data_IF_866140322664
#
_entry.id   IF_866140322664
#
_cell.length_a   1.000
_cell.length_b   1.000
_cell.length_c   1.000
_cell.angle_alpha   90.00
_cell.angle_beta   90.00
_cell.angle_gamma   90.00
#
_symmetry.space_group_name_H-M   'P 1'
#
loop_
_entity.id
_entity.type
_entity.pdbx_description
1 polymer ?
#
# COMPACT_ATOMS: atom_id res chain seq x y z
N UNK A 1 1.77 -13.67 -2.51
CA UNK A 1 3.35 -13.44 -2.43
C UNK A 1 4.64 -14.65 -2.57
N UNK A 2 4.43 -15.00 -1.47
CA UNK A 2 5.34 -15.84 -0.74
C UNK A 2 5.63 -17.48 -1.54
N UNK A 3 4.39 -17.85 -2.17
CA UNK A 3 3.95 -19.16 -3.37
C UNK A 3 4.38 -18.20 -4.66
N UNK A 4 4.13 -17.19 -4.87
CA UNK A 4 4.95 -16.65 -6.37
C UNK A 4 6.35 -16.88 -5.98
N UNK A 5 7.17 -16.04 -5.38
CA UNK A 5 8.40 -15.77 -4.56
C UNK A 5 9.29 -17.61 -5.40
N UNK A 6 8.23 -18.31 -4.57
CA UNK A 6 8.86 -19.54 -4.68
C UNK A 6 8.78 -20.07 -5.83
N UNK A 7 7.70 -20.43 -6.53
CA UNK A 7 6.96 -20.67 -7.96
C UNK A 7 8.38 -20.34 -8.58
N UNK A 8 8.41 -19.06 -8.83
CA UNK A 8 9.58 -18.36 -9.94
C UNK A 8 11.01 -18.13 -9.70
N UNK A 9 11.35 -19.06 -8.29
CA UNK A 9 12.77 -19.12 -7.72
C UNK A 9 13.36 -17.89 -7.45
N UNK A 10 12.29 -16.97 -7.23
CA UNK A 10 12.82 -15.51 -6.61
C UNK A 10 13.25 -15.22 -4.95
N UNK A 11 12.69 -16.18 -4.55
CA UNK A 11 13.14 -15.88 -3.15
C UNK A 11 12.71 -17.09 -2.11
N UNK A 12 13.33 -17.52 -1.27
CA UNK A 12 13.19 -18.65 -0.88
C UNK A 12 13.20 -18.68 0.98
N UNK A 13 13.64 -17.62 1.48
CA UNK A 13 14.12 -17.45 3.07
C UNK A 13 13.05 -15.57 2.79
N UNK A 14 12.04 -15.49 4.15
CA UNK A 14 11.48 -14.76 4.71
C UNK A 14 11.92 -14.82 5.48
N UNK A 15 11.61 -12.88 6.34
CA UNK A 15 11.52 -12.38 7.58
C UNK A 15 10.12 -11.54 7.44
N UNK A 16 9.16 -11.97 7.99
CA UNK A 16 7.86 -11.09 8.00
C UNK A 16 7.34 -10.67 9.31
N UNK A 17 7.14 -9.39 9.14
CA UNK A 17 6.30 -8.47 10.54
C UNK A 17 5.06 -8.24 10.13
N UNK A 18 4.17 -8.82 10.84
CA UNK A 18 2.68 -8.81 10.83
C UNK A 18 1.70 -7.94 11.66
N UNK A 19 1.36 -6.82 11.35
CA UNK A 19 0.97 -6.01 12.05
C UNK A 19 -0.97 -6.08 12.02
N UNK A 20 -1.28 -7.08 13.39
CA UNK A 20 -2.65 -7.14 13.49
C UNK A 20 -3.46 -6.51 14.89
N UNK A 21 -4.37 -5.58 15.13
CA UNK A 21 -4.71 -5.30 15.98
C UNK A 21 -6.30 -6.34 16.18
N UNK A 22 -7.16 -6.74 15.06
CA UNK A 22 -8.03 -7.48 15.55
C UNK A 22 -8.49 -8.78 16.11
N UNK A 23 -9.00 -8.89 17.18
CA UNK A 23 -8.57 -10.32 18.48
C UNK A 23 -9.17 -11.46 17.21
N UNK A 24 -9.76 -11.44 16.47
CA UNK A 24 -10.26 -12.68 15.81
C UNK A 24 -9.72 -13.03 14.53
N UNK A 25 -8.80 -12.13 13.90
CA UNK A 25 -7.46 -12.62 12.78
C UNK A 25 -6.52 -12.66 13.66
N UNK A 26 -6.06 -12.44 14.66
CA UNK A 26 -4.59 -13.21 15.83
C UNK A 26 -4.92 -14.11 16.41
N UNK A 27 -6.34 -14.65 16.22
CA UNK A 27 -6.38 -16.41 17.04
C UNK A 27 -5.91 -17.38 15.26
N UNK A 28 -6.25 -16.60 14.44
CA UNK A 28 -6.46 -17.39 13.40
C UNK A 28 -4.67 -17.74 12.31
N UNK A 29 -4.09 -16.54 12.59
CA UNK A 29 -3.01 -15.92 12.32
C UNK A 29 -1.92 -17.29 12.31
N UNK A 30 -1.48 -17.78 13.48
CA UNK A 30 -0.47 -18.80 13.59
C UNK A 30 -0.72 -19.77 13.02
N UNK A 31 -2.09 -20.04 12.90
CA UNK A 31 -2.06 -21.13 11.98
C UNK A 31 -2.03 -21.18 10.59
N UNK A 32 -2.19 -19.92 9.77
CA UNK A 32 -1.65 -19.04 8.75
C UNK A 32 -0.08 -19.75 8.68
N UNK A 33 0.22 -19.03 9.22
CA UNK A 33 1.60 -18.74 9.03
C UNK A 33 2.55 -20.28 9.53
N UNK A 34 2.23 -21.02 10.27
CA UNK A 34 2.43 -22.45 10.53
C UNK A 34 2.39 -22.97 9.02
N UNK A 35 1.31 -23.19 8.37
CA UNK A 35 0.93 -23.64 6.89
C UNK A 35 1.97 -23.07 6.05
N UNK A 36 2.34 -21.43 6.02
CA UNK A 36 3.31 -20.86 5.10
C UNK A 36 4.74 -21.39 5.40
N UNK A 37 4.93 -21.94 6.81
CA UNK A 37 6.14 -22.12 7.10
C UNK A 37 6.38 -23.63 6.47
N UNK A 38 5.43 -24.61 6.52
CA UNK A 38 5.43 -26.25 6.01
C UNK A 38 5.80 -25.53 4.43
N UNK A 39 5.35 -25.13 3.75
CA UNK A 39 5.53 -24.87 2.54
C UNK A 39 6.55 -24.51 2.16
N UNK A 40 7.14 -23.19 2.78
CA UNK A 40 8.86 -22.98 2.31
C UNK A 40 9.58 -23.61 2.92
N UNK A 41 9.30 -24.40 3.95
CA UNK A 41 10.33 -25.93 4.27
C UNK A 41 10.30 -26.88 3.52
N UNK A 42 9.18 -27.22 2.60
CA UNK A 42 9.50 -28.22 1.30
C UNK A 42 10.04 -27.66 0.37
N UNK A 43 10.40 -26.45 0.18
CA UNK A 43 11.10 -25.92 -1.13
C UNK A 43 12.27 -25.61 -0.65
N UNK A 44 13.04 -25.98 0.60
CA UNK A 44 14.16 -26.13 0.65
C UNK A 44 14.57 -24.12 1.79
N UNK A 45 13.24 -23.70 1.92
CA UNK A 45 13.80 -22.40 2.23
C UNK A 45 13.23 -22.53 4.10
N UNK A 46 13.52 -21.14 4.40
CA UNK A 46 12.80 -20.30 5.68
C UNK A 46 12.06 -19.49 5.59
N UNK A 47 11.17 -19.44 6.96
CA UNK A 47 9.93 -18.97 6.74
C UNK A 47 10.16 -18.20 8.45
N UNK A 48 10.08 -16.87 8.76
CA UNK A 48 10.12 -16.39 9.99
C UNK A 48 9.19 -15.57 10.19
N UNK A 49 8.56 -15.41 11.11
CA UNK A 49 7.67 -14.40 11.40
C UNK A 49 7.73 -13.48 12.81
N UNK A 50 7.15 -12.43 13.00
CA UNK A 50 6.55 -12.04 14.26
C UNK A 50 4.75 -11.20 14.24
N UNK A 51 4.55 -11.20 15.31
CA UNK A 51 3.60 -10.29 15.23
C UNK A 51 3.26 -9.16 16.25
N UNK A 52 3.16 -7.59 15.70
CA UNK A 52 2.96 -6.87 16.13
C UNK A 52 1.94 -6.66 16.53
N UNK A 53 1.05 -6.71 17.74
CA UNK A 53 -0.36 -6.20 17.83
C UNK A 53 -0.78 -4.82 18.60
N UNK A 54 -0.33 -4.15 18.43
CA UNK A 54 0.18 -2.33 18.75
C UNK A 54 -0.31 -1.46 17.56
N UNK A 55 -1.11 -0.72 17.41
CA UNK A 55 -1.65 0.39 16.06
C UNK A 55 -0.23 0.58 15.79
N UNK A 56 -0.32 0.42 14.24
CA UNK A 56 0.68 0.37 13.21
C UNK A 56 1.22 2.09 13.30
N UNK A 57 0.03 2.97 13.38
CA UNK A 57 0.94 4.38 13.12
C UNK A 57 1.92 4.90 14.16
N UNK A 58 1.25 3.86 15.76
CA UNK A 58 2.11 5.02 16.30
C UNK A 58 3.51 3.74 17.22
N UNK A 59 2.80 2.57 16.81
CA UNK A 59 4.20 1.74 17.00
C UNK A 59 5.47 2.14 16.61
N UNK A 60 6.87 2.19 17.54
CA UNK A 60 7.70 2.41 16.66
C UNK A 60 8.85 1.19 16.33
N UNK A 61 9.03 1.21 15.03
CA UNK A 61 9.66 0.15 14.78
C UNK A 61 11.07 0.44 14.68
N UNK A 62 11.91 -0.42 14.81
CA UNK A 62 13.28 -1.02 15.26
C UNK A 62 14.38 -0.73 14.08
N UNK A 63 13.42 -1.33 12.89
CA UNK A 63 13.95 -1.70 11.53
C UNK A 63 13.26 -1.40 10.02
N UNK A 64 13.92 -1.58 8.93
CA UNK A 64 13.26 -0.91 8.16
C UNK A 64 12.90 -2.51 6.76
N UNK A 65 11.83 -2.38 5.79
CA UNK A 65 11.77 -3.38 5.18
C UNK A 65 12.17 -3.39 3.97
N UNK A 66 12.17 -4.17 2.92
CA UNK A 66 12.59 -4.92 1.59
C UNK A 66 11.39 -4.28 0.70
N UNK A 67 9.87 -4.99 1.27
CA UNK A 67 8.69 -4.62 1.19
C UNK A 67 7.64 -4.26 1.77
N UNK A 68 6.84 -3.36 1.63
CA UNK A 68 5.28 -3.74 2.35
C UNK A 68 4.34 -3.54 1.59
N UNK A 69 3.08 -4.20 2.40
CA UNK A 69 2.12 -4.69 1.38
C UNK A 69 1.33 -4.37 2.56
N UNK A 70 0.36 -3.50 1.73
CA UNK A 70 -1.47 -3.22 2.89
C UNK A 70 -2.91 -3.06 2.29
N UNK A 71 -3.53 -3.50 3.05
CA UNK A 71 -4.68 -2.96 2.48
C UNK A 71 -5.17 -1.99 3.51
N UNK A 72 -4.84 -1.25 4.07
CA UNK A 72 -5.40 -0.21 4.96
C UNK A 72 -6.85 -0.15 5.17
N UNK A 73 -7.18 0.13 6.46
CA UNK A 73 -8.40 0.57 6.54
C UNK A 73 -8.91 2.08 6.52
N UNK A 74 -10.08 1.93 5.48
CA UNK A 74 -10.99 2.97 5.47
C UNK A 74 -11.39 4.07 6.53
N UNK A 75 -11.24 4.70 7.38
CA UNK A 75 -11.72 5.18 8.25
C UNK A 75 -10.85 6.68 8.59
N UNK A 76 -12.25 7.71 8.70
CA UNK A 76 -11.66 9.30 8.82
C UNK A 76 -11.28 8.96 10.67
N UNK A 77 -10.73 10.00 10.86
CA UNK A 77 -10.17 9.88 11.94
C UNK A 77 -10.33 11.33 12.73
N UNK A 78 -10.06 11.89 13.84
CA UNK A 78 -10.36 13.11 14.71
C UNK A 78 -9.19 13.20 14.31
N UNK A 79 -8.61 14.69 14.19
CA UNK A 79 -7.55 15.67 14.11
C UNK A 79 -6.89 15.66 15.38
N UNK A 80 -7.32 15.41 16.45
CA UNK A 80 -6.86 15.38 18.03
C UNK A 80 -6.35 13.71 18.23
N UNK A 81 -6.46 13.03 17.29
CA UNK A 81 -6.66 11.11 17.73
C UNK A 81 -4.62 10.81 17.75
N UNK A 82 -4.46 10.16 18.44
CA UNK A 82 -3.29 9.62 18.61
C UNK A 82 -2.41 9.14 17.49
N UNK A 83 -2.95 8.74 16.38
CA UNK A 83 -2.11 8.89 15.16
C UNK A 83 -2.31 10.56 14.11
N UNK A 84 -3.51 10.87 14.63
CA UNK A 84 -3.02 12.13 13.66
C UNK A 84 -2.12 13.12 14.21
N UNK A 85 -1.89 12.69 15.33
CA UNK A 85 -0.60 13.57 16.56
C UNK A 85 0.66 13.06 15.57
N UNK A 86 0.58 11.72 15.95
CA UNK A 86 1.81 10.76 15.38
C UNK A 86 2.58 11.42 14.23
N UNK A 87 1.45 11.62 12.98
CA UNK A 87 1.67 12.11 11.95
C UNK A 87 0.99 12.98 11.28
N UNK A 88 1.17 14.21 12.11
CA UNK A 88 0.67 15.96 12.03
C UNK A 88 1.44 15.99 11.01
N UNK A 89 2.60 15.45 10.31
CA UNK A 89 3.50 16.39 9.08
C UNK A 89 2.67 16.05 7.84
N UNK A 90 1.89 15.30 8.06
CA UNK A 90 0.84 14.64 6.27
C UNK A 90 -0.41 14.90 6.83
N UNK A 91 -0.82 15.41 7.95
CA UNK A 91 -2.25 15.67 8.09
C UNK A 91 -2.39 17.04 7.66
N UNK A 92 -3.68 17.39 7.01
CA UNK A 92 -4.40 18.61 6.22
C UNK A 92 -5.53 18.28 6.39
N UNK A 93 -6.64 19.24 7.07
CA UNK A 93 -7.92 19.29 7.12
C UNK A 93 -8.47 17.96 7.88
N UNK A 94 -9.54 17.31 7.20
CA UNK A 94 -9.87 16.01 8.10
C UNK A 94 -8.87 14.66 7.64
N UNK A 95 -8.16 13.99 8.91
CA UNK A 95 -7.49 12.87 8.01
C UNK A 95 -8.48 11.60 8.04
N UNK A 96 -7.70 11.05 7.16
CA UNK A 96 -8.08 9.63 7.12
C UNK A 96 -6.95 8.52 7.26
N UNK A 97 -7.39 7.14 8.15
CA UNK A 97 -6.33 6.16 8.27
C UNK A 97 -5.67 5.67 7.47
N UNK A 98 -5.89 5.64 6.24
CA UNK A 98 -5.19 4.84 4.84
C UNK A 98 -4.07 5.99 4.34
N UNK A 99 -4.32 7.34 4.25
CA UNK A 99 -3.36 8.14 3.92
C UNK A 99 -2.06 7.87 5.10
N UNK A 100 -2.72 8.16 6.25
CA UNK A 100 -1.41 8.24 7.23
C UNK A 100 -0.92 6.62 7.21
N UNK A 101 -1.41 5.43 7.10
CA UNK A 101 -0.74 4.31 6.78
C UNK A 101 -0.27 4.33 5.79
N UNK A 102 -0.63 4.91 4.57
CA UNK A 102 0.60 5.19 3.26
C UNK A 102 1.97 6.15 3.85
N UNK A 103 1.64 6.67 4.46
CA UNK A 103 3.16 7.48 5.13
C UNK A 103 3.95 6.93 5.63
N UNK A 104 3.30 6.20 6.75
CA UNK A 104 4.15 5.53 7.84
C UNK A 104 4.73 4.50 7.09
N UNK A 105 3.97 3.56 6.23
CA UNK A 105 4.51 2.22 5.48
C UNK A 105 5.97 2.86 4.42
N UNK A 106 6.00 4.01 3.85
CA UNK A 106 6.74 4.68 3.13
C UNK A 106 8.03 5.24 3.57
N UNK A 107 7.94 5.50 5.05
CA UNK A 107 8.99 5.91 5.63
C UNK A 107 9.55 4.13 6.44
N UNK A 108 8.67 3.73 6.75
CA UNK A 108 9.65 2.00 7.24
C UNK A 108 10.23 1.67 5.71
N UNK A 109 10.32 1.82 4.69
CA UNK A 109 10.68 1.32 3.68
C UNK A 109 12.08 1.61 3.62
N UNK A 110 13.22 0.22 3.73
CA UNK A 110 14.10 0.93 3.10
C UNK A 110 14.90 1.28 1.34
N UNK A 111 16.05 1.56 1.29
CA UNK A 111 16.34 2.23 0.20
C UNK A 111 16.13 1.34 -1.12
N UNK A 112 15.50 1.33 -2.15
CA UNK A 112 14.75 0.97 -3.10
C UNK A 112 14.17 -0.70 -2.80
N UNK A 113 13.01 -0.21 -1.40
CA UNK A 113 12.20 -1.06 -0.90
C UNK A 113 11.02 -1.17 -1.96
N UNK A 114 10.00 -1.89 -1.60
CA UNK A 114 8.85 -1.86 -2.79
C UNK A 114 7.65 -1.52 -1.95
N UNK A 115 6.63 -0.89 -2.63
CA UNK A 115 5.50 -0.29 -1.68
C UNK A 115 4.28 -0.83 -2.14
N UNK A 116 3.75 -1.45 -1.84
CA UNK A 116 2.29 -2.10 -2.39
C UNK A 116 0.74 -1.79 -1.46
N UNK A 117 0.08 -0.75 -2.26
CA UNK A 117 -1.01 -0.81 -1.70
C UNK A 117 -1.96 -0.64 -2.02
N UNK A 118 -3.57 -1.21 -1.91
CA UNK A 118 -4.74 -1.28 -1.58
C UNK A 118 -5.54 -0.17 -1.10
N UNK A 119 -5.80 1.01 -2.38
CA UNK A 119 -6.62 2.60 -1.70
C UNK A 119 -8.16 2.78 -2.34
N UNK A 120 -8.46 3.68 -1.82
CA UNK A 120 -9.43 4.64 -2.11
C UNK A 120 -8.90 5.10 -2.99
N UNK A 121 -9.54 5.76 -4.62
CA UNK A 121 -8.70 6.94 -5.48
C UNK A 121 -8.64 8.35 -4.41
N UNK A 122 -9.82 8.58 -4.12
CA UNK A 122 -9.70 9.86 -3.26
C UNK A 122 -8.36 10.59 -3.19
N UNK A 123 -7.32 9.77 -2.56
CA UNK A 123 -6.38 10.70 -2.44
C UNK A 123 -5.40 11.44 -3.34
N UNK A 124 -5.75 10.79 -4.35
CA UNK A 124 -5.37 10.88 -5.82
C UNK A 124 -5.56 12.47 -6.04
N UNK A 125 -6.40 13.35 -5.89
CA UNK A 125 -6.43 14.25 -5.90
C UNK A 125 -7.25 15.25 -4.63
N UNK A 126 -7.34 17.13 -5.11
CA UNK A 126 -7.62 17.60 -3.89
C UNK A 126 -6.55 18.47 -2.91
N UNK A 127 -7.30 19.14 -1.90
CA UNK A 127 -6.45 19.64 -1.20
C UNK A 127 -6.12 18.38 0.10
N UNK A 128 -7.26 17.62 0.72
CA UNK A 128 -7.19 17.08 1.44
C UNK A 128 -6.22 15.77 1.97
N UNK A 129 -5.37 15.54 0.90
CA UNK A 129 -4.60 14.33 0.92
C UNK A 129 -3.29 14.87 0.45
N UNK A 130 -2.75 16.82 0.00
CA UNK A 130 -2.44 17.12 -0.60
C UNK A 130 -0.63 16.89 0.43
N UNK A 131 -0.95 17.05 1.77
CA UNK A 131 0.83 16.60 2.33
C UNK A 131 1.29 15.19 2.41
N UNK A 132 -0.13 14.67 1.96
CA UNK A 132 0.20 13.11 2.01
C UNK A 132 0.89 12.51 0.33
N UNK A 133 0.03 13.34 -0.52
CA UNK A 133 1.07 13.50 -1.22
C UNK A 133 1.83 13.56 -1.80
N UNK A 134 2.49 14.84 -1.33
CA UNK A 134 3.59 15.74 -1.56
C UNK A 134 4.83 14.63 -0.60
N UNK A 135 4.25 14.29 0.57
CA UNK A 135 5.75 12.95 1.54
C UNK A 135 5.67 11.84 0.22
N UNK A 136 4.93 11.72 -0.36
CA UNK A 136 4.53 9.96 -1.07
C UNK A 136 5.85 10.59 -1.75
N UNK A 137 5.94 11.18 -2.69
CA UNK A 137 6.31 11.90 -3.76
C UNK A 137 7.87 12.34 -3.90
N UNK A 138 8.24 13.05 -2.57
CA UNK A 138 9.19 12.67 -1.89
C UNK A 138 10.31 11.88 -1.45
N UNK A 139 9.19 10.68 -1.11
CA UNK A 139 9.96 9.35 -0.73
C UNK A 139 9.67 7.93 -1.63
N UNK A 140 8.75 8.33 -2.41
CA UNK A 140 8.46 7.05 -3.41
C UNK A 140 8.49 7.53 -4.91
N UNK A 141 9.29 6.62 -5.70
CA UNK A 141 9.34 6.39 -7.32
C UNK A 141 8.08 5.86 -7.54
N UNK A 142 6.91 6.65 -8.06
CA UNK A 142 5.77 6.02 -8.47
C UNK A 142 6.32 4.62 -9.70
N UNK A 143 5.72 3.78 -9.60
CA UNK A 143 6.02 2.64 -10.73
C UNK A 143 4.73 2.19 -11.47
N UNK A 144 3.75 1.93 -10.98
CA UNK A 144 2.03 1.82 -11.18
C UNK A 144 1.10 1.89 -10.49
N UNK A 145 0.20 1.96 -11.62
CA UNK A 145 -1.37 2.18 -11.00
C UNK A 145 -2.32 1.11 -11.47
N UNK A 146 -2.73 0.26 -10.61
CA UNK A 146 -4.11 -0.45 -11.28
C UNK A 146 -5.54 0.11 -11.10
N UNK A 147 -6.31 0.16 -11.74
CA UNK A 147 -7.18 0.59 -11.48
C UNK A 147 -8.39 -0.22 -11.74
N UNK A 148 -9.30 -0.38 -11.01
CA UNK A 148 -10.73 -1.27 -11.25
C UNK A 148 -11.89 -0.42 -11.53
N UNK A 149 -12.61 -0.78 -12.81
CA UNK A 149 -13.73 -0.41 -13.18
C UNK A 149 -15.04 -0.82 -12.29
N UNK A 150 -15.53 -0.43 -11.78
CA UNK A 150 -16.38 -0.64 -10.75
C UNK A 150 -17.49 -0.64 -10.90
N UNK A 151 -18.13 -0.36 -12.23
CA UNK A 151 -19.14 -0.40 -13.38
C UNK A 151 -19.98 -1.80 -13.81
N UNK A 152 -18.85 -3.04 -12.94
CA UNK A 152 -19.41 -4.44 -13.18
C UNK A 152 -19.14 -5.28 -12.37
N UNK A 153 -19.51 -4.47 -11.24
CA UNK A 153 -19.66 -5.63 -9.83
C UNK A 153 -18.64 -6.51 -9.65
N UNK A 154 -17.48 -6.03 -9.49
CA UNK A 154 -16.57 -7.07 -8.83
C UNK A 154 -16.71 -6.95 -7.46
N UNK A 155 -16.88 -6.13 -7.03
CA UNK A 155 -17.45 -6.27 -4.94
C UNK A 155 -18.60 -6.23 -4.85
N UNK A 156 -19.52 -7.19 -5.38
CA UNK A 156 -21.35 -7.05 -5.30
C UNK A 156 -21.38 -7.30 -3.87
N UNK A 157 -20.86 -7.73 -2.76
CA UNK A 157 -21.25 -7.77 -1.43
C UNK A 157 -20.73 -6.61 -0.58
N UNK A 158 -20.36 -5.87 -1.00
CA UNK A 158 -19.82 -4.68 -0.20
C UNK A 158 -20.43 -3.25 -0.10
N UNK A 159 -20.99 -2.53 0.63
CA UNK A 159 -21.28 -1.11 -0.03
C UNK A 159 -20.13 -0.08 0.22
N UNK A 160 -19.53 -0.87 -0.68
CA UNK A 160 -17.94 -0.08 -0.83
C UNK A 160 -18.37 0.66 -2.60
N UNK A 161 -18.67 1.94 -2.23
CA UNK A 161 -19.21 2.96 -3.27
C UNK A 161 -17.47 3.33 -3.51
N UNK A 162 -16.58 3.23 -3.39
CA UNK A 162 -15.46 4.08 -3.59
C UNK A 162 -14.39 3.34 -4.63
N UNK A 163 -14.05 3.87 -5.70
CA UNK A 163 -13.37 3.24 -6.57
C UNK A 163 -11.93 2.74 -5.69
N UNK A 164 -11.43 1.86 -5.98
CA UNK A 164 -10.23 1.26 -5.28
C UNK A 164 -8.91 1.30 -6.73
N UNK A 165 -7.85 1.17 -6.03
CA UNK A 165 -6.75 1.50 -6.75
C UNK A 165 -5.53 0.58 -6.36
N UNK A 166 -4.55 0.22 -6.71
CA UNK A 166 -3.59 -0.73 -6.18
C UNK A 166 -2.35 0.56 -6.76
N UNK A 167 -1.81 0.61 -6.38
CA UNK A 167 -0.58 1.69 -5.88
C UNK A 167 1.20 0.50 -6.21
N UNK A 168 1.66 0.93 -6.98
CA UNK A 168 3.13 0.35 -7.00
C UNK A 168 3.95 1.30 -6.82
N UNK A 169 4.74 1.38 -6.08
CA UNK A 169 6.36 2.15 -5.93
C UNK A 169 7.74 1.39 -5.15
N UNK A 170 8.84 2.19 -5.60
CA UNK A 170 9.67 2.31 -4.13
C UNK A 170 9.99 3.16 -3.98
N UNK A 171 11.23 2.85 -2.45
CA UNK A 171 11.18 4.09 -2.20
C UNK A 171 12.71 4.54 -2.92
N UNK A 172 13.01 6.24 -2.84
CA UNK A 172 13.60 6.72 -3.46
C UNK A 172 13.16 8.20 -3.91
N UNK A 173 13.94 9.16 -4.21
CA UNK A 173 13.21 10.76 -4.30
C UNK A 173 13.25 10.81 -5.81
N UNK A 174 13.37 10.29 -6.87
CA UNK A 174 13.38 10.49 -8.18
C UNK A 174 12.50 9.49 -9.03
N UNK A 175 11.66 10.30 -9.30
CA UNK A 175 10.41 9.67 -10.46
C UNK A 175 11.40 8.90 -11.31
N UNK A 176 10.99 7.97 -11.97
CA UNK A 176 11.03 7.21 -13.27
C UNK A 176 10.35 7.96 -14.27
N UNK A 177 10.94 7.67 -15.41
CA UNK A 177 10.35 8.42 -16.88
C UNK A 177 9.03 8.19 -16.82
N UNK A 178 8.55 6.90 -16.70
CA UNK A 178 7.38 6.42 -16.79
C UNK A 178 6.46 5.87 -16.02
N UNK A 179 5.60 5.51 -15.75
CA UNK A 179 3.96 4.93 -14.88
C UNK A 179 3.11 4.20 -15.73
N UNK A 180 3.75 2.92 -14.87
CA UNK A 180 2.41 1.91 -15.94
C UNK A 180 1.20 2.26 -15.39
N UNK A 181 0.63 2.05 -16.34
CA UNK A 181 -1.16 2.74 -15.54
C UNK A 181 -1.76 1.07 -16.43
N UNK A 182 -2.64 0.14 -15.32
CA UNK A 182 -3.71 -0.74 -15.54
C UNK A 182 -4.71 -0.15 -15.01
N UNK A 183 -5.46 -0.89 -16.32
CA UNK A 183 -6.96 -0.70 -16.19
C UNK A 183 -7.50 -1.84 -16.07
N UNK A 184 -8.75 -2.50 -15.07
CA UNK A 184 -9.42 -4.02 -15.22
C UNK A 184 -10.87 -3.66 -15.52
N UNK A 185 -11.45 -3.78 -16.53
CA UNK A 185 -12.41 -3.02 -16.43
C UNK A 185 -13.74 -4.91 -16.25
N UNK A 186 -12.98 -5.78 -16.75
CA UNK A 186 -14.14 -7.32 -16.18
C UNK A 186 -12.88 -8.22 -15.85
N UNK A 187 -12.75 -9.81 -15.41
CA UNK A 187 -11.89 -10.16 -15.66
C UNK A 187 -10.95 -10.58 -16.75
N UNK A 188 -11.61 -10.79 -18.00
CA UNK A 188 -10.49 -10.37 -19.75
C UNK A 188 -10.33 -9.92 -20.28
N UNK A 189 -10.70 -8.37 -19.40
CA UNK A 189 -10.34 -7.44 -20.69
C UNK A 189 -9.19 -6.11 -19.17
N UNK A 190 -7.80 -6.72 -19.51
CA UNK A 190 -6.74 -5.77 -19.30
C UNK A 190 -6.29 -4.92 -20.50
N UNK A 191 -6.22 -3.20 -19.80
CA UNK A 191 -5.32 -2.86 -20.64
C UNK A 191 -4.21 -2.29 -20.08
N UNK A 192 -3.37 -2.02 -20.87
CA UNK A 192 -1.89 -1.70 -20.23
C UNK A 192 -1.30 -0.59 -20.87
N UNK A 193 -1.03 0.27 -20.40
CA UNK A 193 -0.71 2.09 -20.86
C UNK A 193 1.14 2.39 -20.28
N UNK A 194 1.94 2.75 -21.07
CA UNK A 194 2.68 3.15 -19.76
C UNK A 194 2.66 4.60 -20.39
N UNK A 195 2.29 5.43 -19.14
CA UNK A 195 2.50 6.75 -19.38
C UNK A 195 3.78 7.40 -19.24
N UNK A 196 4.13 8.86 -19.65
CA UNK A 196 5.30 9.59 -18.81
C UNK A 196 5.05 10.17 -17.66
N UNK A 197 5.74 9.98 -16.85
CA UNK A 197 5.47 10.66 -15.84
C UNK A 197 4.82 12.19 -14.84
N UNK A 198 5.48 12.59 -16.18
CA UNK A 198 5.34 14.22 -16.35
C UNK A 198 3.72 14.23 -16.14
N UNK A 199 2.91 13.48 -16.97
CA UNK A 199 1.52 13.84 -17.21
C UNK A 199 0.79 12.74 -16.70
N UNK A 200 1.22 12.01 -15.37
CA UNK A 200 0.35 11.23 -14.70
C UNK A 200 1.07 12.36 -13.54
N UNK A 201 1.97 12.79 -13.00
CA UNK A 201 2.22 13.30 -11.63
C UNK A 201 2.27 14.98 -11.82
N UNK A 202 1.17 15.80 -11.33
CA UNK A 202 1.29 16.88 -11.54
C UNK A 202 1.30 17.61 -10.15
N UNK A 203 2.71 18.39 -10.19
CA UNK A 203 3.13 19.05 -9.03
C UNK A 203 2.83 20.24 -8.49
N UNK A 204 1.75 21.00 -9.07
CA UNK A 204 1.43 21.88 -9.18
C UNK A 204 0.68 22.18 -7.46
N UNK A 205 -0.37 23.40 -7.29
CA UNK A 205 -0.62 23.59 -5.84
C UNK A 205 -1.30 22.18 -5.16
N UNK A 206 -1.52 21.42 -5.60
CA UNK A 206 -2.14 20.09 -5.36
C UNK A 206 -1.46 18.86 -5.59
N UNK A 207 -0.29 18.49 -5.91
CA UNK A 207 0.60 17.56 -6.19
C UNK A 207 -0.59 16.31 -6.47
N UNK A 208 -1.25 17.00 -7.66
CA UNK A 208 -2.14 15.97 -8.03
C UNK A 208 -1.71 14.50 -8.76
N UNK A 209 -2.12 13.44 -8.54
CA UNK A 209 -2.12 12.11 -9.52
C UNK A 209 -3.04 11.86 -10.30
N UNK A 210 -2.60 12.62 -11.57
CA UNK A 210 -3.84 12.54 -12.70
C UNK A 210 -3.93 11.07 -13.58
N UNK A 211 -5.38 10.38 -13.18
CA UNK A 211 -5.21 8.77 -13.56
C UNK A 211 -6.65 9.04 -14.58
N UNK A 212 -6.90 8.10 -15.47
CA UNK A 212 -7.62 8.09 -16.71
C UNK A 212 -9.29 8.03 -15.47
N UNK A 213 -10.44 8.44 -16.10
CA UNK A 213 -12.01 8.32 -16.03
C UNK A 213 -12.32 7.17 -15.55
#
# INVERSE_FOLDING_TARGET
LIYHCIEKGLCFNFNVTLVETDTEVLKILPKICHIIELYVADHGGAFRYEVITENFITYKFSKTFDVVICNPPYKKLRKDSAESKEMDYVVYGQPNLYGLFMAKAASLLQQHGQFIFITPRSWTSGQYYMRVREYLYNTLNIIGVTLFDTRNGVFTNEQVLQETMILVAKRGSSQGNSIVINTIFAVADNTHIDVPSNLVINVGSFHNLLLPG
#
